data_IF_393017632570
#
_entry.id   IF_393017632570
#
_cell.length_a   1.000
_cell.length_b   1.000
_cell.length_c   1.000
_cell.angle_alpha   90.00
_cell.angle_beta   90.00
_cell.angle_gamma   90.00
#
_symmetry.space_group_name_H-M   'P 1'
#
loop_
_entity.id
_entity.type
_entity.pdbx_description
1 polymer ?
#
# COMPACT_ATOMS: atom_id res chain seq x y z
N UNK A 1 -10.30 -15.42 -9.45
CA UNK A 1 -9.43 -14.77 -8.10
C UNK A 1 -10.14 -13.67 -8.31
N UNK A 2 -10.31 -12.99 -6.69
CA UNK A 2 -11.42 -11.69 -6.66
C UNK A 2 -10.12 -10.34 -6.12
N UNK A 3 -9.66 -8.92 -7.00
CA UNK A 3 -9.37 -8.45 -6.21
C UNK A 3 -9.75 -7.00 -6.03
N UNK A 4 -9.61 -6.23 -5.00
CA UNK A 4 -10.15 -5.12 -4.42
C UNK A 4 -8.93 -4.05 -4.35
N UNK A 5 -8.74 -3.07 -5.12
CA UNK A 5 -7.82 -1.70 -5.08
C UNK A 5 -8.80 -0.54 -4.09
N UNK A 6 -8.15 -0.13 -2.71
CA UNK A 6 -8.97 0.42 -1.92
C UNK A 6 -7.97 1.61 -1.48
N UNK A 7 -8.38 3.08 -0.97
CA UNK A 7 -8.14 3.78 -0.04
C UNK A 7 -6.97 3.29 1.11
N UNK A 8 -6.07 4.03 1.23
CA UNK A 8 -5.71 3.73 2.90
C UNK A 8 -6.41 3.58 3.80
N UNK A 9 -7.42 4.84 4.24
CA UNK A 9 -8.06 5.03 5.26
C UNK A 9 -8.81 4.01 5.14
N UNK A 10 -9.08 3.50 6.93
CA UNK A 10 -9.81 2.06 6.97
C UNK A 10 -10.96 2.33 7.46
N UNK A 11 -12.23 2.74 7.58
CA UNK A 11 -12.60 1.26 6.31
C UNK A 11 -12.95 2.59 5.08
N UNK A 12 -12.43 1.98 3.87
CA UNK A 12 -12.86 2.88 2.66
C UNK A 12 -14.30 2.37 2.57
N UNK A 13 -15.05 3.79 2.98
CA UNK A 13 -16.54 3.78 2.55
C UNK A 13 -17.17 3.43 1.15
N UNK A 14 -16.10 3.88 0.09
CA UNK A 14 -16.75 3.58 -1.55
C UNK A 14 -16.79 2.09 -1.52
N UNK A 15 -15.88 0.99 -0.85
CA UNK A 15 -15.68 -0.21 -1.27
C UNK A 15 -16.24 -1.00 -0.04
N UNK A 16 -16.95 -0.54 1.37
CA UNK A 16 -17.17 -1.47 2.43
C UNK A 16 -18.40 -2.07 2.39
N UNK A 17 -19.78 -2.04 1.68
CA UNK A 17 -20.53 -3.35 1.50
C UNK A 17 -19.71 -4.56 0.79
N UNK A 18 -19.09 -4.21 -0.43
CA UNK A 18 -18.30 -5.62 -0.88
C UNK A 18 -16.97 -6.16 -0.18
N UNK A 19 -16.42 -5.33 0.54
CA UNK A 19 -14.99 -5.91 1.20
C UNK A 19 -15.90 -6.19 2.70
N UNK A 20 -17.15 -5.86 3.30
CA UNK A 20 -17.71 -6.47 4.22
C UNK A 20 -18.06 -7.93 3.63
N UNK A 21 -18.26 -8.55 2.23
CA UNK A 21 -18.56 -9.77 2.34
C UNK A 21 -17.07 -11.02 2.54
N UNK A 22 -16.14 -10.59 2.65
CA UNK A 22 -14.55 -11.11 3.11
C UNK A 22 -14.32 -11.77 1.73
N UNK A 23 -15.01 -11.95 0.49
CA UNK A 23 -14.96 -12.36 -0.95
C UNK A 23 -13.42 -12.41 -1.86
N UNK A 24 -12.74 -10.91 -1.17
CA UNK A 24 -11.43 -10.62 -2.55
C UNK A 24 -10.52 -11.59 -1.47
N UNK A 25 -9.83 -12.52 -2.32
CA UNK A 25 -8.61 -12.84 -2.15
C UNK A 25 -7.80 -12.09 -2.10
N UNK A 26 -7.43 -10.77 -3.00
CA UNK A 26 -6.34 -9.85 -2.79
C UNK A 26 -7.01 -8.83 -2.50
N UNK A 27 -6.16 -8.15 -1.89
CA UNK A 27 -6.51 -6.32 -1.67
C UNK A 27 -5.28 -5.81 -1.71
N UNK A 28 -5.54 -4.32 -2.54
CA UNK A 28 -4.32 -3.59 -2.76
C UNK A 28 -4.73 -2.49 -2.23
N UNK A 29 -3.97 -1.99 -0.91
CA UNK A 29 -4.33 -0.75 0.16
C UNK A 29 -3.57 0.36 -0.76
N UNK A 30 -4.08 1.47 -1.29
CA UNK A 30 -3.00 2.40 -1.80
C UNK A 30 -2.86 3.22 -0.58
N UNK A 31 -1.79 3.62 -0.50
CA UNK A 31 -0.68 4.62 0.35
C UNK A 31 -0.11 5.80 -0.49
N UNK A 32 -1.15 6.15 -0.86
CA UNK A 32 -0.41 7.06 -1.83
C UNK A 32 -2.11 8.23 -2.11
N UNK A 33 -2.37 9.76 -2.90
CA UNK A 33 -3.29 10.27 -2.97
C UNK A 33 -4.52 10.44 -1.78
N UNK A 34 -3.95 10.14 -0.57
CA UNK A 34 -4.36 10.34 1.22
C UNK A 34 -3.40 10.80 2.01
N UNK A 35 -3.90 12.04 2.29
CA UNK A 35 -2.45 12.73 3.28
C UNK A 35 -2.38 12.14 4.91
N UNK A 36 -3.93 11.73 5.18
CA UNK A 36 -3.99 11.07 6.23
C UNK A 36 -3.47 9.92 6.76
N UNK A 37 -3.13 9.01 5.24
CA UNK A 37 -2.29 7.67 5.58
C UNK A 37 -1.01 7.13 4.57
N UNK A 38 -0.58 8.35 3.44
CA UNK A 38 0.39 8.26 2.92
C UNK A 38 1.67 8.18 3.45
N UNK A 39 2.73 7.85 2.87
CA UNK A 39 3.88 7.67 4.01
C UNK A 39 4.61 8.97 4.49
N UNK A 40 4.97 9.92 2.98
CA UNK A 40 5.34 11.09 3.22
C UNK A 40 4.55 12.33 4.33
N UNK A 41 3.41 11.88 4.15
CA UNK A 41 2.56 13.22 5.09
C UNK A 41 2.29 12.20 6.55
N UNK A 42 2.09 10.95 6.67
CA UNK A 42 1.67 10.29 7.98
C UNK A 42 2.47 9.84 8.55
N UNK A 43 3.84 9.77 8.27
CA UNK A 43 4.92 8.74 8.28
C UNK A 43 4.78 7.42 8.22
N UNK A 44 5.74 6.46 9.66
CA UNK A 44 5.87 5.35 9.36
C UNK A 44 4.23 4.79 10.60
N UNK A 45 4.18 5.73 11.34
CA UNK A 45 2.95 5.33 11.98
C UNK A 45 1.76 5.82 11.87
N UNK A 46 1.92 6.36 10.97
CA UNK A 46 0.13 6.56 10.32
C UNK A 46 -0.03 5.68 9.05
N UNK A 47 0.81 4.88 8.58
CA UNK A 47 0.45 4.19 7.67
C UNK A 47 0.74 3.10 8.52
N UNK A 48 0.90 2.66 9.14
CA UNK A 48 1.20 1.23 10.14
C UNK A 48 -0.42 1.51 11.21
N UNK A 49 -0.63 2.26 11.50
CA UNK A 49 -2.04 2.76 11.96
C UNK A 49 -3.16 2.25 11.03
N UNK A 50 -3.26 2.68 9.78
CA UNK A 50 -3.82 1.73 8.71
C UNK A 50 -4.12 0.69 8.68
N UNK A 51 -2.54 0.24 8.30
CA UNK A 51 -2.45 -0.83 7.99
C UNK A 51 -2.40 -2.75 8.84
N UNK A 52 -2.53 -1.94 9.90
CA UNK A 52 -2.96 -2.93 10.98
C UNK A 52 -4.38 -3.71 11.08
N UNK A 53 -5.49 -2.35 10.72
CA UNK A 53 -6.79 -2.07 10.43
C UNK A 53 -7.19 -2.82 9.79
N UNK A 54 -6.39 -3.02 8.00
CA UNK A 54 -6.49 -3.62 7.34
C UNK A 54 -6.12 -5.37 7.48
N UNK A 55 -4.85 -5.41 7.55
CA UNK A 55 -4.68 -6.95 8.08
C UNK A 55 -5.32 -7.52 9.00
N UNK A 56 -5.78 -6.94 10.60
CA UNK A 56 -6.25 -7.55 11.14
C UNK A 56 -8.11 -8.05 10.58
N UNK A 57 -8.81 -7.33 10.08
CA UNK A 57 -9.70 -7.47 9.18
C UNK A 57 -9.84 -8.48 8.19
N UNK A 58 -9.02 -8.97 7.54
CA UNK A 58 -8.32 -9.68 6.41
C UNK A 58 -7.47 -10.43 7.26
N UNK A 59 -7.50 -11.16 7.82
CA UNK A 59 -6.47 -12.43 7.97
C UNK A 59 -6.24 -13.14 6.73
N UNK A 60 -7.09 -14.06 6.21
CA UNK A 60 -7.11 -14.62 5.37
C UNK A 60 -6.71 -14.63 3.74
N UNK A 61 -6.85 -12.87 3.45
CA UNK A 61 -6.65 -12.36 2.51
C UNK A 61 -4.91 -11.64 2.21
N UNK A 62 -4.59 -12.08 0.67
CA UNK A 62 -3.47 -11.47 0.53
C UNK A 62 -3.78 -10.18 0.11
N UNK A 63 -2.78 -8.81 1.00
CA UNK A 63 -2.73 -7.82 1.38
C UNK A 63 -1.48 -7.64 0.53
N UNK A 64 -1.67 -6.07 -0.28
CA UNK A 64 -0.65 -5.77 -1.12
C UNK A 64 -0.25 -4.01 -0.85
N UNK A 65 0.85 -3.76 -0.60
CA UNK A 65 1.02 -1.97 -0.54
C UNK A 65 1.09 -1.58 -1.27
N UNK A 66 0.01 -0.83 -1.77
CA UNK A 66 0.32 -0.08 -2.97
C UNK A 66 0.81 0.88 -2.65
N UNK A 67 1.83 1.39 -3.60
CA UNK A 67 2.72 2.45 -3.08
C UNK A 67 2.78 3.40 -4.89
N UNK A 68 2.76 4.83 -5.12
CA UNK A 68 3.29 5.23 -6.26
C UNK A 68 4.48 5.67 -6.64
N UNK A 69 4.71 4.66 -7.80
CA UNK A 69 6.33 5.02 -8.40
C UNK A 69 6.95 6.11 -8.76
N UNK A 70 6.01 7.28 -8.74
CA UNK A 70 6.85 9.01 -8.78
C UNK A 70 6.26 9.52 -8.59
N UNK A 71 6.66 11.00 -8.10
CA UNK A 71 6.14 12.24 -7.36
C UNK A 71 5.49 12.39 -8.92
N UNK A 72 4.07 12.79 -8.59
CA UNK A 72 3.62 13.57 -9.97
C UNK A 72 3.65 15.50 -9.20
N UNK A 73 3.38 16.53 -10.25
CA UNK A 73 3.81 17.89 -9.78
C UNK A 73 2.38 17.86 -8.89
N UNK A 74 2.91 18.40 -7.63
CA UNK A 74 1.82 18.72 -6.45
C UNK A 74 1.53 18.06 -6.12
N UNK A 75 2.06 16.74 -6.03
CA UNK A 75 2.11 15.53 -4.77
C UNK A 75 3.39 15.02 -4.25
N UNK A 76 3.12 14.26 -3.02
CA UNK A 76 4.79 13.99 -2.69
C UNK A 76 4.08 12.55 -2.32
N UNK A 77 4.12 11.28 -2.91
CA UNK A 77 3.32 10.38 -2.48
C UNK A 77 4.28 9.10 -2.88
N UNK A 78 5.48 9.08 -3.45
CA UNK A 78 6.35 8.42 -4.05
C UNK A 78 7.13 7.73 -2.55
N UNK A 79 7.28 7.09 -2.29
CA UNK A 79 8.69 6.38 -1.08
C UNK A 79 9.77 6.01 -1.10
N UNK A 80 10.66 7.42 -0.75
CA UNK A 80 12.23 6.97 -0.83
C UNK A 80 12.62 5.33 -0.51
N UNK A 81 13.36 5.19 -1.59
CA UNK A 81 13.57 3.43 -1.63
C UNK A 81 14.49 3.52 -0.04
N UNK A 82 15.46 4.23 0.31
CA UNK A 82 15.83 3.90 1.80
C UNK A 82 14.88 3.92 2.89
N UNK A 83 13.59 4.74 2.68
CA UNK A 83 12.99 4.38 4.43
C UNK A 83 11.90 3.50 3.67
N UNK A 84 11.68 2.71 2.42
CA UNK A 84 11.06 1.91 1.87
C UNK A 84 12.00 0.19 2.28
N UNK A 85 12.85 0.59 1.94
CA UNK A 85 13.30 -0.40 2.53
C UNK A 85 13.76 -0.32 4.31
N UNK A 86 14.41 0.27 5.12
CA UNK A 86 14.48 0.33 6.16
C UNK A 86 13.62 0.67 7.55
N UNK A 87 12.57 0.66 7.08
CA UNK A 87 11.59 1.00 8.02
C UNK A 87 10.10 0.25 7.38
N UNK A 88 9.53 0.88 6.20
CA UNK A 88 7.96 0.70 5.72
C UNK A 88 7.93 -0.86 5.67
N UNK A 89 9.10 -1.61 4.76
CA UNK A 89 8.64 -2.92 4.17
C UNK A 89 9.27 -3.99 5.31
N UNK A 90 9.85 -3.54 6.57
CA UNK A 90 10.06 -4.45 7.40
C UNK A 90 9.24 -4.34 8.28
N UNK A 91 8.32 -2.96 8.42
CA UNK A 91 7.04 -3.14 9.40
C UNK A 91 5.68 -3.89 8.70
N UNK A 92 6.11 -3.68 7.62
CA UNK A 92 4.30 -4.38 6.99
C UNK A 92 4.68 -6.04 6.75
N UNK A 93 5.95 -6.29 6.72
CA UNK A 93 6.47 -7.49 6.47
C UNK A 93 5.94 -8.43 7.59
N UNK A 94 6.01 -8.32 8.77
CA UNK A 94 5.48 -8.64 10.18
C UNK A 94 4.21 -8.90 10.05
N UNK A 95 3.27 -8.76 9.64
CA UNK A 95 1.61 -9.21 8.89
C UNK A 95 1.92 -10.13 8.44
N UNK A 96 0.98 -11.41 9.02
CA UNK A 96 0.73 -12.83 8.12
C UNK A 96 0.16 -12.32 6.72
N UNK A 97 -0.54 -11.19 7.02
CA UNK A 97 -2.06 -11.10 5.32
C UNK A 97 -0.93 -10.26 4.51
N UNK A 98 0.46 -10.34 4.14
CA UNK A 98 1.25 -8.98 3.61
C UNK A 98 1.86 -10.31 2.14
N UNK A 99 1.73 -9.54 1.56
CA UNK A 99 1.71 -10.57 -0.28
C UNK A 99 2.27 -9.75 -0.69
N UNK A 100 3.11 -8.85 -0.71
CA UNK A 100 4.25 -7.56 -2.03
C UNK A 100 3.32 -6.32 -2.01
N UNK A 101 4.15 -5.53 -3.01
CA UNK A 101 3.69 -4.47 -3.17
C UNK A 101 3.70 -4.43 -4.69
N UNK A 102 2.54 -2.87 -4.63
CA UNK A 102 2.02 -3.05 -6.00
C UNK A 102 2.00 -1.65 -6.55
N UNK A 103 2.62 -1.65 -7.73
CA UNK A 103 3.35 0.02 -8.12
C UNK A 103 1.95 0.77 -9.12
N UNK A 104 1.82 2.16 -8.75
CA UNK A 104 1.17 2.94 -9.43
C UNK A 104 2.02 3.43 -9.84
N UNK A 105 1.96 3.97 -11.56
CA UNK A 105 1.81 3.12 -12.06
C UNK A 105 2.81 2.58 -13.45
N UNK A 106 2.59 1.79 -14.22
CA UNK A 106 3.70 1.39 -15.54
C UNK A 106 4.35 2.35 -15.71
N UNK A 107 3.30 3.17 -16.38
CA UNK A 107 4.37 4.73 -17.25
C UNK A 107 4.95 5.16 -16.02
N UNK A 108 5.06 5.45 -14.66
CA UNK A 108 5.77 6.23 -13.95
C UNK A 108 6.81 5.68 -13.60
N UNK A 109 6.78 3.71 -12.98
CA UNK A 109 7.52 3.27 -13.14
C UNK A 109 9.16 2.85 -14.59
N UNK A 110 8.20 2.76 -15.96
CA UNK A 110 9.53 2.80 -16.91
C UNK A 110 10.48 4.48 -16.85
N UNK A 111 9.90 5.45 -15.82
CA UNK A 111 10.63 6.54 -15.93
C UNK A 111 11.44 6.43 -14.99
N UNK A 112 10.89 6.22 -13.68
CA UNK A 112 11.68 6.16 -12.52
C UNK A 112 12.55 4.95 -12.27
N UNK A 113 12.48 3.72 -13.25
CA UNK A 113 12.97 2.54 -12.51
C UNK A 113 12.71 2.14 -10.84
N UNK A 114 11.35 2.56 -10.41
CA UNK A 114 11.19 2.23 -9.11
C UNK A 114 10.98 1.04 -8.35
N UNK A 115 10.16 -0.08 -9.58
CA UNK A 115 10.29 -1.32 -9.68
C UNK A 115 11.59 -2.11 -9.20
N UNK A 116 12.39 -1.91 -10.07
CA UNK A 116 13.98 -2.44 -9.91
C UNK A 116 14.15 -2.72 -8.69
N UNK A 117 14.45 -1.16 -8.41
CA UNK A 117 14.35 -1.24 -6.42
C UNK A 117 13.17 -2.12 -5.91
N UNK A 118 12.27 -1.81 -5.69
CA UNK A 118 11.12 -2.73 -5.09
C UNK A 118 11.32 -4.42 -5.17
N UNK A 119 11.43 -4.61 -6.43
CA UNK A 119 11.85 -6.22 -6.90
C UNK A 119 12.98 -6.99 -5.57
N UNK A 120 13.53 -6.27 -5.31
CA UNK A 120 14.90 -6.51 -4.47
C UNK A 120 14.89 -6.36 -2.75
N UNK A 121 13.70 -5.83 -2.70
CA UNK A 121 13.15 -5.90 -1.33
C UNK A 121 12.28 -6.44 -0.63
N UNK A 122 11.05 -6.31 -1.58
CA UNK A 122 9.32 -6.77 -1.30
C UNK A 122 9.09 -8.21 -1.45
#
# INVERSE_FOLDING_TARGET
>A
MLTATVRCSYPDPRMKKALDTKLFTQIHVRFYDDPRCSYNHAGLAGVMAQWNRWSARYPNSRIFLGLAAANVTGKNDMVGVGELRRKLLPAVQKTESYAGVTLWNSYYDSLTHYGRYVKHLA
#
